data_IF_448267388860
#
_entry.id   IF_448267388860
#
_cell.length_a   1.000
_cell.length_b   1.000
_cell.length_c   1.000
_cell.angle_alpha   90.00
_cell.angle_beta   90.00
_cell.angle_gamma   90.00
#
_symmetry.space_group_name_H-M   'P 1'
#
loop_
_entity.id
_entity.type
_entity.pdbx_description
1 polymer ?
#
# COMPACT_ATOMS: atom_id res chain seq x y z
N UNK A 1 -26.34 7.80 -6.65
CA UNK A 1 -26.36 6.81 -5.13
C UNK A 1 -25.38 7.65 -4.34
N UNK A 2 -25.81 7.86 -3.15
CA UNK A 2 -25.35 8.56 -2.37
C UNK A 2 -24.54 7.66 -0.88
N UNK A 3 -23.73 7.73 -0.29
CA UNK A 3 -23.35 6.89 1.12
C UNK A 3 -24.58 7.46 2.28
N UNK A 4 -24.82 6.53 2.93
CA UNK A 4 -25.07 6.75 4.16
C UNK A 4 -24.47 6.31 4.98
N UNK A 5 -24.29 8.51 5.45
CA UNK A 5 -23.70 8.90 6.81
C UNK A 5 -23.86 8.51 8.03
N UNK A 6 -25.34 7.93 7.91
CA UNK A 6 -26.07 7.80 9.41
C UNK A 6 -25.27 5.77 9.46
N UNK A 7 -24.81 5.45 8.69
CA UNK A 7 -24.46 4.12 8.96
C UNK A 7 -23.06 4.32 10.36
N UNK A 8 -23.29 3.33 10.91
CA UNK A 8 -22.85 2.26 12.19
C UNK A 8 -20.80 3.12 11.82
N UNK A 9 -20.61 1.95 10.67
CA UNK A 9 -19.08 2.27 9.83
C UNK A 9 -18.75 3.65 9.62
N UNK A 10 -19.72 4.24 9.24
CA UNK A 10 -18.67 6.06 8.75
C UNK A 10 -19.22 6.96 9.88
N UNK A 11 -19.75 6.10 11.14
CA UNK A 11 -19.72 6.92 12.52
C UNK A 11 -18.71 6.51 13.22
N UNK A 12 -18.27 5.49 12.81
CA UNK A 12 -17.26 4.91 13.74
C UNK A 12 -15.68 5.69 13.26
N UNK A 13 -15.67 5.72 11.84
CA UNK A 13 -15.04 6.44 10.92
C UNK A 13 -14.61 7.83 11.24
N UNK A 14 -15.38 8.07 11.48
CA UNK A 14 -15.63 9.98 11.42
C UNK A 14 -14.83 10.01 13.49
N UNK A 15 -16.13 9.07 13.76
CA UNK A 15 -15.53 9.89 15.65
C UNK A 15 -14.15 9.53 15.88
N UNK A 16 -13.61 8.03 15.00
CA UNK A 16 -12.23 7.30 15.07
C UNK A 16 -11.05 8.72 14.80
N UNK A 17 -11.27 9.93 13.74
CA UNK A 17 -10.84 10.47 13.64
C UNK A 17 -9.81 9.93 11.83
N UNK A 18 -10.33 8.73 11.00
CA UNK A 18 -9.82 8.31 10.10
C UNK A 18 -9.95 9.24 9.41
N UNK A 19 -9.12 9.51 8.34
CA UNK A 19 -9.07 10.55 7.30
C UNK A 19 -9.72 10.34 6.12
N UNK A 20 -10.13 8.96 6.05
CA UNK A 20 -9.91 8.59 4.37
C UNK A 20 -11.06 6.98 4.57
N UNK A 21 -11.68 7.16 3.24
CA UNK A 21 -12.24 6.06 2.36
C UNK A 21 -11.63 5.41 1.43
N UNK A 22 -11.11 4.26 0.69
CA UNK A 22 -10.50 4.06 -0.22
C UNK A 22 -11.52 3.01 -0.97
N UNK A 23 -11.76 2.99 -2.44
CA UNK A 23 -12.14 1.29 -3.21
C UNK A 23 -11.67 0.97 -3.73
N UNK A 24 -11.77 -0.34 -3.16
CA UNK A 24 -10.64 -1.08 -4.09
C UNK A 24 -11.29 -1.21 -5.81
N UNK A 25 -10.31 -0.90 -6.58
CA UNK A 25 -10.18 -0.77 -7.94
C UNK A 25 -9.51 -2.42 -8.83
N UNK A 26 -8.29 -2.83 -8.17
CA UNK A 26 -7.62 -3.74 -8.86
C UNK A 26 -7.22 -4.33 -7.87
N UNK A 27 -7.18 -5.92 -8.19
CA UNK A 27 -5.97 -6.58 -7.67
C UNK A 27 -5.16 -7.24 -8.18
N UNK A 28 -4.18 -8.28 -7.43
CA UNK A 28 -3.25 -9.45 -8.31
C UNK A 28 -3.77 -10.19 -7.17
N UNK A 29 -3.77 -10.85 -7.84
CA UNK A 29 -4.09 -12.86 -7.12
C UNK A 29 -3.56 -13.61 -7.43
N UNK A 30 -3.07 -14.92 -6.66
CA UNK A 30 -2.52 -15.97 -6.84
C UNK A 30 -3.70 -16.79 -7.51
N UNK A 31 -3.13 -17.11 -8.89
CA UNK A 31 -3.65 -18.73 -9.50
C UNK A 31 -3.57 -19.95 -9.26
N UNK A 32 -2.76 -20.03 -8.25
CA UNK A 32 -2.12 -21.77 -7.77
C UNK A 32 -1.27 -21.32 -6.66
N UNK A 33 -1.83 -22.74 -5.84
CA UNK A 33 -0.51 -22.92 -4.93
C UNK A 33 0.77 -22.14 -4.83
N UNK A 34 1.20 -21.18 -4.07
CA UNK A 34 2.83 -21.39 -4.57
C UNK A 34 3.05 -21.05 -3.30
N UNK A 35 4.91 -21.19 -2.93
CA UNK A 35 5.50 -21.12 -1.67
C UNK A 35 6.93 -20.27 -1.66
N UNK A 36 6.64 -19.39 -0.53
CA UNK A 36 7.79 -18.70 -0.12
C UNK A 36 9.07 -19.43 0.92
N UNK A 37 10.09 -19.60 0.26
CA UNK A 37 11.10 -19.99 1.52
C UNK A 37 12.02 -19.17 1.57
N UNK A 38 12.37 -18.51 3.05
CA UNK A 38 13.68 -17.79 3.23
C UNK A 38 14.86 -18.63 2.79
N UNK A 39 15.88 -18.55 2.13
CA UNK A 39 17.19 -18.73 2.56
C UNK A 39 18.36 -17.83 3.02
N UNK A 40 18.43 -18.58 4.81
CA UNK A 40 19.63 -17.66 4.78
C UNK A 40 21.14 -17.71 4.10
N UNK A 41 21.74 -17.30 3.34
CA UNK A 41 23.21 -17.36 2.93
C UNK A 41 24.20 -17.17 4.26
N UNK A 42 24.36 -18.19 4.95
CA UNK A 42 25.47 -17.52 5.69
C UNK A 42 26.76 -18.03 5.04
N UNK A 43 27.19 -16.61 4.31
CA UNK A 43 28.50 -17.02 3.83
C UNK A 43 29.44 -16.88 5.04
N UNK A 44 30.17 -17.74 5.26
CA UNK A 44 31.29 -17.97 6.30
C UNK A 44 32.29 -17.86 5.12
N UNK A 45 32.84 -16.46 5.10
CA UNK A 45 34.21 -15.77 4.77
C UNK A 45 34.51 -14.84 5.84
N UNK A 46 34.92 -15.23 6.79
CA UNK A 46 35.96 -14.86 8.14
C UNK A 46 37.59 -14.84 7.37
N UNK A 47 37.33 -13.30 6.71
CA UNK A 47 39.19 -12.99 6.52
C UNK A 47 38.93 -11.68 5.66
N UNK A 48 38.77 -10.42 6.64
CA UNK A 48 39.11 -9.18 6.61
C UNK A 48 37.98 -8.70 6.12
N UNK A 49 37.35 -7.34 7.29
CA UNK A 49 36.57 -6.31 7.80
C UNK A 49 35.15 -5.89 6.93
N UNK A 50 34.17 -6.05 7.62
CA UNK A 50 32.93 -5.48 7.86
C UNK A 50 32.07 -6.91 6.47
N UNK A 51 31.39 -7.43 7.25
CA UNK A 51 30.77 -8.38 6.13
C UNK A 51 28.85 -7.76 6.52
N UNK A 52 28.32 -7.40 5.14
CA UNK A 52 26.65 -7.10 5.06
C UNK A 52 26.58 -8.60 4.61
N UNK A 53 25.49 -8.91 5.72
CA UNK A 53 24.63 -9.91 5.25
C UNK A 53 23.64 -9.95 4.53
N UNK A 54 23.41 -10.23 2.86
CA UNK A 54 22.49 -10.00 2.28
C UNK A 54 21.75 -11.11 2.10
N UNK A 55 20.46 -10.78 2.93
CA UNK A 55 19.13 -11.77 2.60
C UNK A 55 18.47 -12.06 1.50
N UNK A 56 18.42 -12.81 0.69
CA UNK A 56 17.76 -13.07 -0.40
C UNK A 56 16.68 -14.26 -0.70
N UNK A 57 15.34 -13.64 -0.49
CA UNK A 57 13.95 -14.19 -0.57
C UNK A 57 13.74 -14.83 -2.12
N UNK A 58 13.71 -16.24 -2.03
CA UNK A 58 13.45 -17.13 -3.18
C UNK A 58 11.78 -17.19 -3.00
N UNK A 59 10.96 -16.87 -4.10
CA UNK A 59 9.65 -17.30 -4.54
C UNK A 59 9.69 -18.79 -5.53
N UNK A 60 8.73 -19.45 -5.19
CA UNK A 60 8.95 -20.26 -5.97
C UNK A 60 6.97 -20.87 -6.49
N UNK A 61 6.84 -21.84 -7.52
CA UNK A 61 5.74 -22.06 -7.70
C UNK A 61 5.76 -23.54 -8.11
N UNK A 62 5.11 -24.60 -7.09
CA UNK A 62 5.56 -26.08 -7.03
C UNK A 62 4.17 -26.40 -8.04
N UNK A 63 3.80 -27.42 -8.37
CA UNK A 63 2.77 -28.50 -8.88
C UNK A 63 2.99 -29.60 -8.34
N UNK A 64 3.87 -29.96 -8.08
CA UNK A 64 3.78 -31.67 -7.11
C UNK A 64 5.12 -31.08 -6.12
N UNK A 65 4.41 -31.96 -5.15
CA UNK A 65 5.04 -31.53 -3.42
C UNK A 65 6.34 -32.46 -3.18
N UNK A 66 7.49 -32.12 -3.41
CA UNK A 66 8.88 -33.01 -2.88
C UNK A 66 9.77 -31.29 -2.25
N UNK A 67 9.73 -31.30 -1.18
CA UNK A 67 10.61 -30.46 -0.18
C UNK A 67 11.72 -30.81 0.80
N UNK A 68 12.98 -30.65 -0.28
CA UNK A 68 14.22 -30.94 0.41
C UNK A 68 13.92 -29.70 1.69
N UNK A 69 14.42 -30.55 2.39
CA UNK A 69 13.83 -29.42 4.24
C UNK A 69 15.44 -29.48 4.87
N UNK A 70 15.89 -28.16 4.41
CA UNK A 70 17.09 -27.82 5.18
C UNK A 70 16.38 -26.25 5.47
N UNK A 71 16.47 -26.17 6.84
CA UNK A 71 16.07 -24.70 7.71
C UNK A 71 15.50 -23.87 7.78
N UNK A 72 14.74 -23.73 5.96
CA UNK A 72 14.09 -22.52 5.94
C UNK A 72 12.75 -22.57 6.12
N UNK A 73 12.47 -21.33 6.93
CA UNK A 73 11.06 -21.13 6.84
C UNK A 73 9.94 -21.14 5.78
N UNK A 74 9.44 -21.86 5.49
CA UNK A 74 8.14 -21.91 4.54
C UNK A 74 6.89 -21.36 4.53
N UNK A 75 6.08 -20.40 4.03
CA UNK A 75 4.83 -20.02 3.78
C UNK A 75 4.54 -20.17 2.49
N UNK A 76 3.28 -20.91 2.55
CA UNK A 76 2.65 -21.41 1.47
C UNK A 76 1.13 -20.38 1.30
N UNK A 77 0.95 -20.24 0.20
CA UNK A 77 0.16 -19.40 -0.51
C UNK A 77 -1.21 -19.77 -1.30
N UNK A 78 -2.44 -19.92 -0.68
CA UNK A 78 -3.17 -20.83 -1.81
C UNK A 78 -3.35 -19.95 -3.26
N UNK A 79 -3.99 -20.79 -4.14
CA UNK A 79 -4.68 -19.97 -5.08
C UNK A 79 -5.93 -18.67 -4.38
N UNK A 80 -5.84 -18.28 -5.16
CA UNK A 80 -7.03 -16.87 -5.17
C UNK A 80 -6.71 -15.51 -4.01
N UNK A 81 -5.44 -15.82 -3.43
CA UNK A 81 -4.82 -14.71 -2.52
C UNK A 81 -4.71 -13.77 -2.96
N UNK A 82 -4.96 -12.45 -2.67
CA UNK A 82 -4.71 -11.39 -3.33
C UNK A 82 -3.35 -11.01 -2.49
N UNK A 83 -2.20 -10.65 -3.22
CA UNK A 83 -0.99 -10.17 -2.97
C UNK A 83 -0.56 -9.10 -3.33
N UNK A 84 -1.58 -7.85 -3.93
CA UNK A 84 -1.32 -6.54 -4.07
C UNK A 84 -2.44 -5.94 -4.54
N UNK A 85 -2.87 -4.72 -4.51
CA UNK A 85 -4.67 -3.92 -5.05
C UNK A 85 -3.64 -2.57 -4.94
N UNK A 86 -4.78 -2.03 -5.86
CA UNK A 86 -4.95 -0.61 -6.35
C UNK A 86 -5.85 -0.51 -6.08
N UNK A 87 -5.94 0.75 -5.39
CA UNK A 87 -7.26 1.19 -4.55
C UNK A 87 -7.26 3.27 -5.55
N UNK A 88 -8.90 3.55 -5.48
CA UNK A 88 -9.35 4.80 -5.72
C UNK A 88 -9.52 5.48 -4.20
N UNK A 89 -9.25 6.70 -3.68
CA UNK A 89 -9.50 7.53 -2.30
C UNK A 89 -10.87 7.96 -3.10
N UNK A 90 -11.98 8.10 -1.76
CA UNK A 90 -13.23 9.01 -1.71
C UNK A 90 -13.35 10.08 -1.01
N UNK A 91 -13.70 11.16 -2.16
CA UNK A 91 -14.03 12.61 -1.09
C UNK A 91 -15.72 12.28 -0.68
N UNK A 92 -16.10 12.44 0.44
CA UNK A 92 -17.26 12.48 0.72
C UNK A 92 -18.16 14.06 1.04
N UNK A 93 -18.87 14.37 0.33
CA UNK A 93 -19.49 15.44 1.12
C UNK A 93 -20.78 15.16 2.02
N UNK A 94 -20.78 16.39 2.83
CA UNK A 94 -21.72 16.50 4.20
C UNK A 94 -23.26 15.96 3.77
N UNK A 95 -23.88 15.94 2.43
CA UNK A 95 -24.84 15.25 2.10
C UNK A 95 -25.16 13.69 1.11
N UNK A 96 -23.42 13.29 1.80
CA UNK A 96 -23.60 11.75 0.98
C UNK A 96 -22.96 11.83 -0.03
N UNK A 97 -22.84 12.71 -1.03
CA UNK A 97 -22.63 12.60 -2.03
C UNK A 97 -20.90 12.40 -2.27
N UNK A 98 -20.84 12.02 -3.28
CA UNK A 98 -19.13 11.41 -3.35
C UNK A 98 -17.81 12.02 -4.77
N UNK A 99 -17.25 11.76 -4.58
CA UNK A 99 -15.97 11.76 -5.89
C UNK A 99 -14.64 10.67 -5.65
N UNK A 100 -14.36 10.23 -7.08
CA UNK A 100 -13.58 9.69 -6.49
C UNK A 100 -12.42 10.61 -7.32
N UNK A 101 -11.17 10.12 -6.11
CA UNK A 101 -10.09 11.53 -6.77
C UNK A 101 -8.92 10.46 -7.50
N UNK A 102 -9.35 10.76 -8.90
CA UNK A 102 -8.59 10.36 -9.63
C UNK A 102 -6.92 10.80 -10.05
N UNK A 103 -7.08 11.98 -9.67
CA UNK A 103 -6.24 12.94 -9.71
C UNK A 103 -5.24 12.95 -9.10
N UNK A 104 -3.64 13.33 -8.94
CA UNK A 104 -3.13 13.30 -7.87
C UNK A 104 -2.74 14.40 -6.73
N UNK A 105 -3.95 15.71 -7.58
CA UNK A 105 -3.95 16.80 -6.96
C UNK A 105 -5.33 16.88 -5.88
N UNK A 106 -5.99 15.89 -5.81
CA UNK A 106 -7.46 15.34 -5.64
C UNK A 106 -6.99 14.30 -4.36
N UNK A 107 -7.25 15.06 -3.07
CA UNK A 107 -7.37 14.52 -1.93
C UNK A 107 -8.92 13.83 -1.48
N UNK A 108 -8.65 12.49 -0.89
CA UNK A 108 -9.47 11.77 -0.32
C UNK A 108 -10.32 12.29 1.16
N UNK A 109 -11.02 11.88 1.48
CA UNK A 109 -11.12 12.50 2.59
C UNK A 109 -13.12 12.87 3.17
N UNK A 110 -12.87 13.25 4.33
CA UNK A 110 -14.56 13.99 4.72
C UNK A 110 -14.64 15.31 4.63
N UNK A 111 -15.12 15.82 3.41
CA UNK A 111 -15.55 17.51 3.45
C UNK A 111 -16.27 17.89 5.13
N UNK A 112 -14.91 18.72 5.23
CA UNK A 112 -14.69 19.52 6.48
C UNK A 112 -15.95 20.89 6.56
N UNK A 113 -16.59 21.04 7.65
CA UNK A 113 -17.20 21.62 7.99
C UNK A 113 -16.57 23.28 8.15
N UNK A 114 -17.05 24.26 6.70
CA UNK A 114 -16.38 25.70 6.88
C UNK A 114 -16.57 26.58 8.47
N UNK A 115 -15.35 26.32 9.71
CA UNK A 115 -15.37 27.21 10.15
C UNK A 115 -15.60 28.39 9.79
N UNK A 116 -16.10 29.07 9.90
CA UNK A 116 -16.64 30.62 9.35
C UNK A 116 -15.55 31.59 9.99
N UNK A 117 -14.03 31.59 8.55
CA UNK A 117 -13.00 32.71 9.20
C UNK A 117 -11.74 32.55 8.91
N UNK A 118 -11.08 31.64 7.55
CA UNK A 118 -10.11 31.54 7.11
C UNK A 118 -9.82 32.32 5.70
N UNK A 119 -10.02 33.33 5.24
CA UNK A 119 -9.94 33.66 3.67
C UNK A 119 -8.25 33.38 3.82
N UNK A 120 -8.08 31.72 3.04
CA UNK A 120 -6.83 31.95 2.47
C UNK A 120 -7.05 32.07 1.10
N UNK A 121 -6.13 33.22 0.04
CA UNK A 121 -5.73 33.11 -0.65
C UNK A 121 -4.28 32.01 -1.19
N UNK A 122 -4.43 31.85 -2.88
CA UNK A 122 -3.43 31.37 -3.72
C UNK A 122 -3.36 30.02 -3.31
N UNK A 123 -3.52 29.12 -3.82
CA UNK A 123 -2.69 27.97 -4.72
C UNK A 123 -1.25 28.60 -4.73
N UNK A 124 -0.22 28.43 -4.16
CA UNK A 124 0.90 28.65 -4.46
C UNK A 124 2.08 28.19 -3.33
N UNK A 125 2.81 27.32 -3.66
CA UNK A 125 4.30 27.07 -3.18
C UNK A 125 4.33 25.24 -2.66
N UNK A 126 4.20 24.44 -3.59
CA UNK A 126 5.21 23.54 -3.16
C UNK A 126 6.18 23.48 -3.85
N UNK A 127 7.77 23.36 -3.61
CA UNK A 127 9.14 23.59 -4.01
C UNK A 127 9.24 22.87 -5.01
N UNK A 128 9.80 23.47 -6.10
CA UNK A 128 10.09 22.56 -7.24
C UNK A 128 11.57 21.52 -6.32
N UNK A 129 11.58 20.65 -6.44
CA UNK A 129 12.72 19.65 -6.18
C UNK A 129 12.99 18.96 -7.25
N UNK A 130 13.55 19.88 -7.95
CA UNK A 130 14.21 19.41 -9.12
C UNK A 130 15.61 18.39 -9.01
N UNK A 131 14.85 16.89 -9.11
CA UNK A 131 16.20 16.10 -8.91
C UNK A 131 16.90 16.19 -10.55
N UNK A 132 18.46 17.00 -9.97
CA UNK A 132 19.83 16.77 -10.56
C UNK A 132 19.61 15.09 -10.71
N UNK A 133 19.33 14.76 -11.08
CA UNK A 133 20.28 13.56 -12.17
C UNK A 133 21.32 14.09 -12.40
N UNK A 134 22.72 13.46 -12.21
CA UNK A 134 23.58 13.12 -12.96
C UNK A 134 24.25 12.37 -13.11
N UNK A 135 24.48 11.33 -14.11
CA UNK A 135 24.96 10.38 -14.38
C UNK A 135 26.44 10.82 -14.76
N UNK A 136 26.84 9.73 -13.92
CA UNK A 136 28.61 9.72 -13.72
C UNK A 136 29.07 8.93 -15.34
N UNK A 137 29.93 9.73 -15.84
CA UNK A 137 30.57 8.93 -17.26
C UNK A 137 31.77 8.18 -16.69
#
# INVERSE_FOLDING_TARGET
RTIDLNSSLLQQVIERKREMLCILREKIITTQKCTISEHIQTEEKVSGVMGCTAKTVKVSVSENGTLMKDSSVILEIPPATTIAYGVIELFIKHNGQFEFCLLDEQQGGFEKESTEGSTYPHSDQFRDASFLYQPDA
#
